data_IF_677511105200
#
_entry.id   IF_677511105200
#
_cell.length_a   1.000
_cell.length_b   1.000
_cell.length_c   1.000
_cell.angle_alpha   90.00
_cell.angle_beta   90.00
_cell.angle_gamma   90.00
#
_symmetry.space_group_name_H-M   'P 1'
#
loop_
_entity.id
_entity.type
_entity.pdbx_description
1 polymer ?
#
# COMPACT_ATOMS: atom_id res chain seq x y z
N UNK A 1 -12.87 1.73 -5.62
CA UNK A 1 -11.89 2.61 -4.96
C UNK A 1 -10.63 3.15 -5.43
N UNK A 2 -10.40 3.97 -4.50
CA UNK A 2 -8.61 4.95 -5.24
C UNK A 2 -7.98 4.95 -4.20
N UNK A 3 -6.81 4.16 -5.12
CA UNK A 3 -5.93 3.44 -4.37
C UNK A 3 -4.34 4.26 -4.16
N UNK A 4 -3.54 4.31 -3.50
CA UNK A 4 -2.55 4.94 -3.73
C UNK A 4 -1.19 3.78 -3.29
N UNK A 5 -0.26 4.06 -4.57
CA UNK A 5 0.51 3.23 -5.13
C UNK A 5 2.04 3.94 -4.40
N UNK A 6 2.85 3.29 -3.51
CA UNK A 6 4.41 3.63 -3.47
C UNK A 6 5.48 2.33 -3.64
N UNK A 7 6.43 3.05 -4.47
CA UNK A 7 7.22 1.80 -4.93
C UNK A 7 8.12 2.54 -6.12
N UNK A 8 9.29 2.29 -5.61
CA UNK A 8 10.86 2.78 -6.84
C UNK A 8 10.89 2.06 -7.35
N UNK A 9 10.13 0.83 -7.85
CA UNK A 9 10.22 0.40 -9.37
C UNK A 9 9.38 0.25 -10.17
N UNK A 10 9.83 1.60 -11.11
CA UNK A 10 8.61 2.25 -12.23
C UNK A 10 7.89 0.94 -12.57
N UNK A 11 8.37 -0.49 -12.75
CA UNK A 11 7.70 -1.72 -13.24
C UNK A 11 7.03 -1.95 -12.96
N UNK A 12 6.88 -2.12 -11.44
CA UNK A 12 6.05 -2.99 -10.46
C UNK A 12 4.62 -1.08 -10.09
N UNK A 13 5.11 -0.17 -10.36
CA UNK A 13 3.64 1.10 -10.41
C UNK A 13 2.82 0.99 -11.31
N UNK A 14 4.00 0.27 -12.55
CA UNK A 14 2.89 0.43 -14.09
C UNK A 14 2.37 -0.84 -14.19
N UNK A 15 2.73 -1.66 -13.54
CA UNK A 15 2.25 -3.22 -13.49
C UNK A 15 1.18 -3.33 -12.77
N UNK A 16 0.99 -2.72 -11.31
CA UNK A 16 -0.09 -2.57 -10.70
C UNK A 16 -1.13 -1.42 -10.60
N UNK A 17 -0.71 -1.01 -11.30
CA UNK A 17 -1.14 0.90 -12.29
C UNK A 17 -2.65 0.19 -13.19
N UNK A 18 -2.15 -0.77 -14.01
CA UNK A 18 -2.83 -1.22 -15.17
C UNK A 18 -3.66 -1.71 -14.24
N UNK A 19 -2.96 -3.02 -13.92
CA UNK A 19 -4.33 -3.47 -13.44
C UNK A 19 -5.20 -3.69 -12.82
N UNK A 20 -4.88 -2.45 -11.32
CA UNK A 20 -6.19 -1.85 -11.21
C UNK A 20 -7.00 -1.02 -11.69
N UNK A 21 -6.44 -0.22 -12.89
CA UNK A 21 -7.15 -0.22 -13.56
C UNK A 21 -8.38 -0.67 -14.32
N UNK A 22 -7.51 -1.92 -14.89
CA UNK A 22 -8.09 -2.72 -15.22
C UNK A 22 -9.27 -3.24 -14.57
N UNK A 23 -9.17 -3.36 -13.01
CA UNK A 23 -10.52 -3.82 -12.02
C UNK A 23 -11.34 -2.19 -12.03
N UNK A 24 -11.27 -0.98 -12.89
CA UNK A 24 -12.11 -0.30 -12.51
C UNK A 24 -11.86 1.13 -11.21
N UNK A 25 -10.98 0.47 -10.75
CA UNK A 25 -10.36 1.37 -9.55
C UNK A 25 -9.55 2.74 -10.07
N UNK A 26 -9.54 3.72 -8.99
CA UNK A 26 -8.86 4.97 -9.81
C UNK A 26 -7.70 4.88 -8.75
N UNK A 27 -6.18 5.02 -9.83
CA UNK A 27 -5.48 5.10 -8.98
C UNK A 27 -4.43 6.37 -8.99
N UNK A 28 -3.45 6.32 -7.73
CA UNK A 28 -2.20 7.83 -7.82
C UNK A 28 -1.25 6.79 -7.33
N UNK A 29 0.02 7.02 -8.48
CA UNK A 29 1.26 6.10 -8.26
C UNK A 29 2.29 6.90 -8.05
N UNK A 30 3.36 7.02 -7.36
CA UNK A 30 4.33 7.32 -6.55
C UNK A 30 5.75 7.12 -6.57
N UNK A 31 7.12 6.87 -7.14
CA UNK A 31 8.30 6.31 -6.85
C UNK A 31 9.34 6.86 -5.54
N UNK A 32 8.35 7.46 -4.33
CA UNK A 32 8.71 7.95 -3.47
C UNK A 32 8.25 7.95 -2.45
N UNK A 33 8.28 7.26 -1.06
CA UNK A 33 7.15 7.67 0.14
C UNK A 33 6.83 8.83 0.28
N UNK A 34 8.13 9.71 0.56
CA UNK A 34 7.84 11.39 1.00
C UNK A 34 6.66 11.87 -0.09
N UNK A 35 6.99 11.65 -1.77
CA UNK A 35 5.57 12.19 -2.38
C UNK A 35 4.30 11.54 -1.90
N UNK A 36 4.14 10.14 -2.02
CA UNK A 36 3.23 9.37 -1.08
C UNK A 36 2.53 10.19 -0.32
N UNK A 37 3.39 10.09 0.93
CA UNK A 37 3.14 11.00 2.16
C UNK A 37 2.07 12.53 1.77
N UNK A 38 2.94 13.35 0.85
CA UNK A 38 2.81 14.83 0.56
C UNK A 38 0.93 14.58 0.45
N UNK A 39 1.17 13.82 -1.02
CA UNK A 39 -0.24 13.44 -1.96
C UNK A 39 -1.40 13.07 -0.75
N UNK A 40 -1.00 12.00 0.15
CA UNK A 40 -2.32 10.91 0.94
C UNK A 40 -2.67 12.72 2.43
N UNK A 41 -2.08 13.50 2.71
CA UNK A 41 -2.08 14.40 3.70
C UNK A 41 -2.91 15.90 2.87
N UNK A 42 -2.82 15.38 1.40
CA UNK A 42 -3.57 16.58 0.50
C UNK A 42 -5.41 16.27 0.74
N UNK A 43 -5.46 14.74 0.95
CA UNK A 43 -6.71 14.51 0.84
C UNK A 43 -6.84 13.19 1.34
N UNK A 44 -6.80 12.96 2.62
CA UNK A 44 -6.83 12.07 3.20
C UNK A 44 -8.00 11.06 3.28
N UNK A 45 -9.54 11.32 2.80
CA UNK A 45 -10.55 10.83 2.70
C UNK A 45 -10.36 10.50 1.25
N UNK A 46 -9.70 10.73 0.07
CA UNK A 46 -9.84 10.54 -1.05
C UNK A 46 -9.20 9.01 -1.21
N UNK A 47 -8.18 8.06 -0.28
CA UNK A 47 -8.17 7.18 -0.29
C UNK A 47 -8.40 6.49 0.76
N UNK A 48 -8.87 5.12 -0.20
CA UNK A 48 -9.26 3.73 0.46
C UNK A 48 -8.21 2.82 0.74
N UNK A 49 -7.21 2.78 -0.25
CA UNK A 49 -6.26 1.65 0.52
C UNK A 49 -5.17 2.36 -0.06
N UNK A 50 -3.96 1.62 0.75
CA UNK A 50 -2.19 1.94 0.31
C UNK A 50 -1.56 0.80 -0.45
N UNK A 51 -1.07 0.69 -1.05
CA UNK A 51 -0.05 0.06 -1.22
C UNK A 51 1.34 0.41 -1.28
N UNK A 52 2.16 -0.13 -0.61
CA UNK A 52 3.94 0.42 -0.55
C UNK A 52 4.54 -0.94 -0.79
N UNK A 53 5.74 -0.29 -0.81
CA UNK A 53 6.92 -0.98 -0.46
C UNK A 53 7.21 -0.89 0.89
N UNK A 54 7.73 -2.08 1.29
CA UNK A 54 8.36 -2.04 2.42
C UNK A 54 9.71 -1.20 2.82
N UNK A 55 10.44 -1.19 1.49
CA UNK A 55 11.79 -0.85 1.52
C UNK A 55 11.95 0.29 -0.06
N UNK A 56 12.21 1.53 0.46
CA UNK A 56 12.07 2.20 -0.53
C UNK A 56 13.12 3.35 -0.25
N UNK A 57 13.58 3.95 -1.92
CA UNK A 57 15.07 4.93 -1.77
C UNK A 57 14.54 6.12 -0.74
N UNK A 58 14.91 6.65 0.21
CA UNK A 58 14.54 7.82 1.10
C UNK A 58 13.64 7.60 2.43
N UNK A 59 12.47 8.00 2.01
CA UNK A 59 11.31 7.47 2.77
C UNK A 59 10.58 6.26 2.83
N UNK A 60 11.06 4.82 3.41
CA UNK A 60 10.38 4.25 3.51
C UNK A 60 8.81 4.10 3.46
N UNK A 61 8.23 2.63 2.84
CA UNK A 61 6.71 2.58 3.16
C UNK A 61 6.00 2.74 4.35
N UNK A 62 7.07 2.08 5.41
CA UNK A 62 6.74 1.61 6.54
C UNK A 62 6.90 2.90 7.73
N UNK A 63 7.46 3.43 7.37
CA UNK A 63 7.62 5.08 8.16
C UNK A 63 6.64 6.12 7.53
N UNK A 64 6.47 5.81 6.22
CA UNK A 64 4.92 7.05 6.08
C UNK A 64 3.98 6.25 6.65
N UNK A 65 3.73 4.83 6.54
CA UNK A 65 2.55 4.78 7.34
C UNK A 65 2.85 4.39 8.70
N UNK A 66 3.82 4.94 9.42
CA UNK A 66 3.56 4.88 11.19
C UNK A 66 3.21 6.38 11.28
N UNK A 67 3.76 7.32 10.00
CA UNK A 67 3.74 8.66 10.41
C UNK A 67 2.31 9.13 10.34
N UNK A 68 1.44 8.36 9.43
CA UNK A 68 0.09 8.54 9.02
C UNK A 68 -0.98 8.19 10.18
N UNK A 69 -0.17 7.24 11.19
CA UNK A 69 -0.67 7.03 11.95
C UNK A 69 -0.57 7.51 13.19
N UNK A 70 0.30 8.37 13.42
CA UNK A 70 0.51 9.25 14.52
C UNK A 70 -0.08 10.51 13.74
N UNK A 71 -0.13 10.44 12.93
CA UNK A 71 -1.22 11.83 12.74
C UNK A 71 -2.94 11.76 12.73
N UNK A 72 -3.08 10.26 13.44
CA UNK A 72 -4.48 9.92 13.14
C UNK A 72 -4.97 9.69 12.34
N UNK A 73 -4.59 8.59 11.30
CA UNK A 73 -5.12 8.36 10.11
C UNK A 73 -4.90 6.90 10.16
N UNK A 74 -5.76 6.46 9.84
CA UNK A 74 -6.02 4.50 10.34
C UNK A 74 -6.34 3.88 8.93
N UNK A 75 -5.97 4.09 7.64
CA UNK A 75 -6.05 3.40 6.10
C UNK A 75 -5.62 2.46 6.11
N UNK A 76 -6.58 1.76 5.39
CA UNK A 76 -5.65 -0.01 5.20
C UNK A 76 -4.66 0.07 4.23
N UNK A 77 -3.89 -1.06 4.47
CA UNK A 77 -2.03 -0.68 3.79
C UNK A 77 -1.86 -2.38 3.73
N UNK A 78 -1.71 -2.50 2.52
CA UNK A 78 -1.14 -3.43 1.67
C UNK A 78 0.16 -3.50 1.54
N UNK A 79 1.31 -4.30 2.11
CA UNK A 79 3.28 -4.19 1.64
C UNK A 79 3.07 -5.03 0.64
N UNK A 80 3.77 -4.55 0.17
CA UNK A 80 4.87 -5.44 -1.50
C UNK A 80 6.13 -5.49 -1.35
N UNK A 81 6.79 -6.37 -0.65
CA UNK A 81 8.41 -6.56 -0.76
C UNK A 81 8.69 -7.77 -1.20
N UNK A 82 10.41 -7.51 -1.58
CA UNK A 82 10.72 -8.52 -2.22
C UNK A 82 11.57 -9.01 -0.87
N UNK A 83 11.86 -8.24 0.28
CA UNK A 83 12.52 -8.61 1.73
C UNK A 83 11.73 -8.87 2.78
N UNK A 84 11.46 -10.17 2.90
CA UNK A 84 10.09 -10.46 4.16
C UNK A 84 10.51 -9.83 5.50
N UNK A 85 9.04 -9.54 6.18
CA UNK A 85 8.31 -8.63 7.11
C UNK A 85 8.88 -9.44 8.41
N UNK A 86 9.29 -10.72 8.90
CA UNK A 86 9.93 -11.18 9.75
C UNK A 86 10.21 -10.43 10.96
N UNK A 87 11.00 -9.42 10.69
CA UNK A 87 11.30 -8.84 11.73
C UNK A 87 11.13 -7.58 12.06
N UNK A 88 10.33 -6.97 11.50
CA UNK A 88 9.12 -5.92 12.06
C UNK A 88 8.03 -5.72 12.20
N UNK A 89 8.02 -7.11 13.26
CA UNK A 89 6.58 -7.39 13.92
C UNK A 89 6.31 -5.76 14.82
N UNK A 90 7.13 -5.58 15.65
CA UNK A 90 7.15 -4.30 16.57
C UNK A 90 6.16 -3.15 15.64
N UNK A 91 6.69 -2.87 14.68
CA UNK A 91 6.39 -1.76 13.99
C UNK A 91 5.24 -1.79 13.20
N UNK A 92 4.38 -2.78 13.25
CA UNK A 92 3.52 -3.40 12.46
C UNK A 92 2.11 -3.75 13.19
N UNK A 93 2.92 -4.04 14.43
CA UNK A 93 1.45 -4.53 15.40
C UNK A 93 0.39 -3.25 15.31
N UNK A 94 0.05 -1.76 15.65
CA UNK A 94 -0.52 -1.13 15.68
C UNK A 94 -0.81 -0.24 14.38
N UNK A 95 -0.82 -1.13 13.02
CA UNK A 95 -0.97 -0.27 12.04
C UNK A 95 -1.95 -1.68 11.28
N UNK A 96 -3.42 -0.78 10.58
CA UNK A 96 -3.74 -1.31 9.82
C UNK A 96 -3.31 -1.91 8.61
N UNK A 97 -2.88 -2.84 8.80
CA UNK A 97 -1.93 -4.12 7.37
C UNK A 97 -3.29 -4.83 7.44
N UNK A 98 -3.88 -4.85 6.04
CA UNK A 98 -4.48 -5.93 5.46
C UNK A 98 -4.11 -7.12 4.65
N UNK A 99 -2.64 -6.71 4.34
CA UNK A 99 -2.06 -8.01 3.48
C UNK A 99 -0.19 -7.50 3.39
N UNK A 100 0.09 -8.84 3.50
CA UNK A 100 1.25 -8.32 3.27
C UNK A 100 2.22 -9.50 2.00
N UNK A 101 2.17 -9.34 1.04
CA UNK A 101 3.00 -9.50 -0.36
C UNK A 101 4.55 -9.70 -0.52
N UNK A 102 5.25 -10.55 -0.95
CA UNK A 102 5.96 -11.51 -1.16
C UNK A 102 7.13 -11.35 -2.45
N UNK A 103 7.62 -10.42 -2.80
CA UNK A 103 8.33 -10.29 -4.32
C UNK A 103 8.73 -11.18 -4.75
N UNK A 104 8.38 -12.04 -5.52
CA UNK A 104 7.71 -12.33 -6.70
C UNK A 104 6.44 -12.06 -6.42
N UNK A 105 5.15 -12.14 -6.22
CA UNK A 105 3.85 -12.25 -6.19
C UNK A 105 3.13 -12.04 -7.48
N UNK A 106 1.69 -13.16 -7.30
CA UNK A 106 0.66 -13.20 -8.49
C UNK A 106 -0.51 -12.27 -8.44
N UNK A 107 -0.39 -12.01 -9.65
CA UNK A 107 -1.44 -10.59 -9.74
C UNK A 107 -3.04 -11.36 -9.19
N UNK A 108 -3.02 -12.73 -8.73
CA UNK A 108 -4.27 -13.25 -8.26
C UNK A 108 -4.33 -13.35 -6.93
N UNK A 109 -2.77 -13.49 -6.22
CA UNK A 109 -3.07 -12.71 -4.69
C UNK A 109 -3.35 -11.17 -4.54
N UNK A 110 -2.86 -10.37 -5.26
CA UNK A 110 -3.30 -9.39 -4.86
C UNK A 110 -4.73 -9.28 -5.17
N UNK A 111 -5.09 -9.38 -6.00
CA UNK A 111 -6.79 -9.22 -5.96
C UNK A 111 -7.71 -10.15 -5.13
N UNK A 112 -7.55 -11.27 -4.58
CA UNK A 112 -7.79 -11.64 -3.41
C UNK A 112 -7.72 -10.95 -2.07
N UNK A 113 -6.80 -10.34 -1.70
CA UNK A 113 -6.10 -9.00 -0.81
C UNK A 113 -7.05 -8.16 -1.21
N UNK A 114 -6.99 -7.50 -2.73
CA UNK A 114 -8.35 -6.14 -3.08
C UNK A 114 -9.78 -6.95 -2.52
N UNK A 115 -10.01 -8.18 -2.67
CA UNK A 115 -11.50 -8.59 -2.32
C UNK A 115 -11.83 -8.55 -0.83
N UNK A 116 -10.76 -8.49 0.01
CA UNK A 116 -11.15 -8.64 1.47
C UNK A 116 -11.34 -7.09 2.07
N UNK A 117 -10.36 -5.89 0.85
CA UNK A 117 -10.45 -4.71 1.22
C UNK A 117 -11.81 -4.44 0.89
N UNK A 118 -12.40 -4.85 -0.10
CA UNK A 118 -13.65 -4.23 -0.53
C UNK A 118 -14.89 -5.05 0.20
N UNK A 119 -14.95 -6.17 0.70
CA UNK A 119 -15.78 -6.86 0.99
C UNK A 119 -14.96 -7.47 2.78
N UNK A 120 -15.50 -6.80 3.54
CA UNK A 120 -14.59 -7.22 5.09
C UNK A 120 -15.86 -8.44 5.50
N UNK A 121 -16.73 -9.03 5.39
CA UNK A 121 -17.92 -9.20 5.88
C UNK A 121 -17.55 -10.74 5.77
N UNK A 122 -16.54 -11.33 4.54
CA UNK A 122 -16.77 -12.61 4.22
C UNK A 122 -15.56 -13.57 4.77
N UNK A 123 -14.93 -13.14 6.02
CA UNK A 123 -14.42 -14.29 7.02
C UNK A 123 -14.91 -15.18 8.24
#
# INVERSE_FOLDING_TARGET
MKILIMDDEPLILKLLENYLTMLNHQVASVSNGKKGLELFLQDPEAFDLIITDFKMSGLDGISVIARLKEEGYDVPVVFISGYGMADKKEVTQDLKIVAVLDKPFDLSELNEVLSQVENPENE
#
